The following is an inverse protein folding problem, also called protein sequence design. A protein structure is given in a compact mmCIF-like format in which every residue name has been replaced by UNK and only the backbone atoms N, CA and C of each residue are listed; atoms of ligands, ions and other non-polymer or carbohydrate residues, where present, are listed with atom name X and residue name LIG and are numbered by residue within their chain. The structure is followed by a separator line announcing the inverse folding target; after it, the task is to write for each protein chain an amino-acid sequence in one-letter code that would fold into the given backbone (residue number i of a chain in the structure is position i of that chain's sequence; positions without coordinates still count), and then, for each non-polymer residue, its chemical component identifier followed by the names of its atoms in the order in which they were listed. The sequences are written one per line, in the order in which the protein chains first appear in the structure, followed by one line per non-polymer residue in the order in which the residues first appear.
data_IF_557920622911
#
_entry.id   IF_557920622911
#
_cell.length_a   1.000
_cell.length_b   1.000
_cell.length_c   1.000
_cell.angle_alpha   90.00
_cell.angle_beta   90.00
_cell.angle_gamma   90.00
#
_symmetry.space_group_name_H-M   'P 1'
#
loop_
_entity.id
_entity.type
_entity.pdbx_description
1 polymer ?
#
# COMPACT_ATOMS: atom_id res chain seq x y z
N UNK A 1 15.04 8.05 -18.29
CA UNK A 1 14.59 7.94 -16.54
C UNK A 1 15.31 9.50 -16.45
N UNK A 2 16.69 9.69 -16.47
CA UNK A 2 18.06 10.74 -15.80
C UNK A 2 16.71 11.85 -15.89
N UNK A 3 16.99 12.62 -17.12
CA UNK A 3 16.31 13.81 -17.59
C UNK A 3 14.86 13.98 -16.41
N UNK A 4 13.81 13.26 -16.72
CA UNK A 4 12.66 13.36 -16.39
C UNK A 4 13.03 13.38 -14.64
N UNK A 5 13.92 12.17 -13.91
CA UNK A 5 14.17 11.98 -12.33
C UNK A 5 14.66 13.50 -12.01
N UNK A 6 15.66 14.30 -12.82
CA UNK A 6 16.43 15.42 -12.70
C UNK A 6 14.97 16.74 -12.57
N UNK A 7 14.45 16.77 -13.25
CA UNK A 7 13.03 17.71 -13.60
C UNK A 7 11.94 17.47 -12.25
N UNK A 8 11.60 16.20 -11.80
CA UNK A 8 11.25 16.04 -11.02
C UNK A 8 11.41 16.43 -9.60
N UNK A 9 12.35 16.17 -9.36
CA UNK A 9 12.85 16.04 -7.94
C UNK A 9 13.56 17.50 -7.85
N UNK A 10 13.72 18.72 -8.83
CA UNK A 10 13.77 19.64 -8.65
C UNK A 10 12.17 20.39 -8.38
N UNK A 11 10.78 20.31 -9.30
CA UNK A 11 9.92 20.94 -9.17
C UNK A 11 9.35 19.84 -7.81
N UNK A 12 9.54 19.21 -7.36
CA UNK A 12 9.11 18.73 -5.81
C UNK A 12 10.07 19.76 -4.63
N UNK A 13 11.00 19.48 -4.70
CA UNK A 13 11.88 20.31 -4.34
C UNK A 13 11.12 22.06 -4.06
N UNK A 14 11.00 22.50 -4.95
CA UNK A 14 10.22 24.17 -5.09
C UNK A 14 8.64 23.61 -4.83
N UNK A 15 8.28 22.38 -4.41
CA UNK A 15 7.20 22.65 -3.82
C UNK A 15 7.18 22.20 -2.29
N UNK A 16 8.30 22.21 -1.85
CA UNK A 16 8.49 21.41 -0.41
C UNK A 16 8.99 23.00 0.21
N UNK A 17 9.67 23.99 -0.18
CA UNK A 17 10.22 25.33 -0.19
C UNK A 17 8.55 26.12 0.13
N UNK A 18 7.89 25.94 -0.71
CA UNK A 18 6.66 27.37 -0.85
C UNK A 18 5.42 27.41 0.05
N UNK A 19 5.57 25.84 0.92
CA UNK A 19 4.38 25.25 1.81
C UNK A 19 4.22 24.20 2.19
N UNK A 20 4.58 23.97 3.47
CA UNK A 20 4.43 22.67 4.31
C UNK A 20 3.19 22.54 4.62
N UNK A 21 2.23 23.28 4.85
CA UNK A 21 0.40 23.70 5.00
C UNK A 21 -0.54 23.18 4.04
N UNK A 22 -0.17 22.76 3.10
CA UNK A 22 -0.79 22.64 1.50
C UNK A 22 -0.24 21.12 1.45
N UNK A 23 0.92 20.55 1.61
CA UNK A 23 1.05 19.14 1.41
C UNK A 23 0.41 18.41 2.78
N UNK A 24 0.26 19.01 4.02
CA UNK A 24 -0.57 17.91 4.54
C UNK A 24 -2.08 17.82 4.31
N UNK A 25 -2.76 18.79 3.94
CA UNK A 25 -4.11 18.90 2.99
C UNK A 25 -4.16 17.55 1.91
N UNK A 26 -3.09 17.91 1.43
CA UNK A 26 -2.81 16.63 -0.25
C UNK A 26 -2.72 15.37 0.09
N UNK A 27 -1.93 15.12 1.70
CA UNK A 27 -1.48 13.75 1.79
C UNK A 27 -2.91 12.71 2.08
N UNK A 28 -3.69 13.66 2.75
CA UNK A 28 -4.94 13.01 3.40
C UNK A 28 -5.92 13.13 2.09
N UNK A 29 -5.77 13.79 1.15
CA UNK A 29 -6.68 13.44 -0.46
C UNK A 29 -6.24 12.24 -0.93
N UNK A 30 -4.47 11.91 -1.52
CA UNK A 30 -4.23 10.86 -1.71
C UNK A 30 -4.04 9.87 -0.77
N UNK A 31 -4.22 9.64 0.57
CA UNK A 31 -4.68 8.65 0.90
C UNK A 31 -6.10 8.14 1.04
N UNK A 32 -7.12 9.08 0.95
CA UNK A 32 -8.57 8.71 0.47
C UNK A 32 -8.50 7.95 -0.77
N UNK A 33 -7.94 8.63 -2.20
CA UNK A 33 -7.54 7.82 -3.23
C UNK A 33 -7.35 6.49 -3.18
N UNK A 34 -6.33 6.59 -1.89
CA UNK A 34 -5.40 5.18 -2.63
C UNK A 34 -6.23 4.24 -1.65
N UNK A 35 -7.54 4.46 -0.56
CA UNK A 35 -8.15 3.44 0.15
C UNK A 35 -9.62 3.24 -0.63
N UNK A 36 -9.91 3.72 -1.63
CA UNK A 36 -10.88 4.12 -2.77
C UNK A 36 -10.30 3.28 -3.54
N UNK A 37 -9.07 3.45 -4.17
CA UNK A 37 -8.39 2.41 -5.15
C UNK A 37 -8.34 0.80 -4.60
N UNK A 38 -7.88 0.97 -3.33
CA UNK A 38 -8.26 -0.53 -2.55
C UNK A 38 -8.87 -1.47 -2.56
N UNK A 39 -10.10 -0.19 -1.96
CA UNK A 39 -11.77 -0.77 -1.88
C UNK A 39 -12.31 -1.46 -3.12
N UNK A 40 -12.12 -0.68 -4.52
CA UNK A 40 -12.63 -0.74 -6.13
C UNK A 40 -11.69 -2.06 -5.86
N UNK A 41 -10.41 -2.16 -6.00
CA UNK A 41 -9.70 -3.98 -6.04
C UNK A 41 -10.18 -4.67 -5.41
N UNK A 42 -10.52 -4.47 -4.13
CA UNK A 42 -11.16 -5.67 -3.45
C UNK A 42 -12.95 -5.86 -3.72
N UNK A 43 -13.36 -5.19 -4.22
CA UNK A 43 -14.84 -5.28 -5.04
C UNK A 43 -14.77 -5.80 -6.20
N UNK A 44 -13.46 -5.70 -7.15
CA UNK A 44 -13.13 -6.12 -8.15
C UNK A 44 -12.90 -7.86 -8.24
N UNK A 45 -12.52 -7.80 -7.59
CA UNK A 45 -12.14 -9.76 -7.50
C UNK A 45 -12.88 -10.38 -7.06
N UNK A 46 -14.51 -9.83 -6.52
CA UNK A 46 -15.62 -9.95 -6.49
C UNK A 46 -16.45 -10.53 -7.17
N UNK A 47 -15.84 -9.33 -8.37
CA UNK A 47 -17.24 -9.73 -9.57
C UNK A 47 -16.70 -11.13 -10.68
N UNK A 48 -17.25 -11.78 -11.24
CA UNK A 48 -17.23 -12.63 -11.88
C UNK A 48 -16.62 -12.03 -12.98
N UNK A 49 -15.00 -12.80 -13.49
CA UNK A 49 -14.43 -12.09 -14.59
C UNK A 49 -15.06 -12.26 -16.10
N UNK A 50 -15.02 -11.20 -16.77
CA UNK A 50 -15.76 -11.48 -18.36
C UNK A 50 -14.78 -12.12 -19.03
N UNK A 51 -14.82 -12.40 -20.44
CA UNK A 51 -14.23 -13.44 -21.45
C UNK A 51 -12.82 -12.47 -21.48
N UNK A 52 -12.79 -10.90 -21.47
CA UNK A 52 -11.83 -10.48 -21.75
C UNK A 52 -11.11 -10.36 -20.86
N UNK A 53 -11.33 -10.45 -19.42
CA UNK A 53 -10.00 -11.06 -18.20
C UNK A 53 -9.97 -11.94 -17.86
N UNK A 54 -10.28 -13.00 -18.12
CA UNK A 54 -10.18 -14.21 -18.45
C UNK A 54 -9.02 -14.43 -19.31
N UNK A 55 -9.22 -13.60 -20.90
CA UNK A 55 -7.84 -13.88 -21.69
C UNK A 55 -6.47 -12.85 -21.34
N UNK A 56 -6.33 -12.62 -20.24
CA UNK A 56 -5.34 -11.86 -19.00
C UNK A 56 -5.02 -12.25 -18.02
N UNK A 57 -5.48 -13.71 -18.03
CA UNK A 57 -5.70 -14.76 -16.76
C UNK A 57 -6.02 -14.23 -15.55
N UNK A 58 -7.26 -13.61 -15.31
CA UNK A 58 -8.14 -13.24 -14.25
C UNK A 58 -9.03 -14.03 -14.33
N UNK A 59 -8.95 -14.82 -13.30
CA UNK A 59 -9.85 -15.92 -13.16
C UNK A 59 -10.85 -16.08 -12.13
N UNK A 60 -10.54 -15.13 -10.96
CA UNK A 60 -11.36 -15.14 -10.49
C UNK A 60 -10.46 -15.68 -9.34
N UNK A 61 -12.01 -15.96 -7.64
CA UNK A 61 -11.47 -17.10 -6.89
C UNK A 61 -11.32 -18.65 -7.44
N UNK A 62 -10.72 -19.13 -7.53
CA UNK A 62 -10.77 -20.30 -8.09
C UNK A 62 -9.38 -21.54 -7.47
N UNK A 63 -9.97 -22.46 -7.02
CA UNK A 63 -8.98 -23.56 -6.00
C UNK A 63 -8.07 -24.11 -6.54
N UNK A 64 -7.89 -24.74 -7.57
CA UNK A 64 -7.27 -25.10 -9.02
C UNK A 64 -6.02 -24.21 -8.87
N UNK A 65 -6.73 -22.96 -9.38
CA UNK A 65 -5.31 -21.61 -9.82
C UNK A 65 -4.76 -21.65 -8.14
N UNK A 66 -5.14 -21.53 -7.13
CA UNK A 66 -4.58 -20.85 -5.69
C UNK A 66 -3.56 -22.52 -5.39
N UNK A 67 -4.03 -23.49 -5.96
CA UNK A 67 -2.89 -24.77 -5.07
C UNK A 67 -1.85 -24.60 -5.92
N UNK A 68 -2.24 -24.05 -7.44
CA UNK A 68 -0.98 -23.82 -8.17
C UNK A 68 0.17 -22.93 -8.16
N UNK A 69 -0.72 -21.93 -7.70
CA UNK A 69 0.20 -20.05 -7.04
C UNK A 69 1.11 -20.73 -6.09
N UNK A 70 0.71 -21.86 -4.95
CA UNK A 70 1.31 -22.16 -3.38
C UNK A 70 2.46 -22.16 -3.86
N UNK A 71 2.83 -22.71 -4.61
CA UNK A 71 4.81 -23.19 -4.61
C UNK A 71 5.18 -22.18 -5.23
N UNK A 72 6.44 -21.55 -4.47
CA UNK A 72 7.26 -20.91 -5.46
C UNK A 72 8.07 -20.87 -6.76
N UNK A 73 7.23 -20.42 -7.66
CA UNK A 73 7.95 -19.86 -9.70
C UNK A 73 8.99 -19.08 -9.37
N UNK A 74 10.29 -18.79 -9.43
CA UNK A 74 11.30 -17.98 -9.34
C UNK A 74 11.76 -17.20 -10.60
N UNK A 75 10.72 -18.06 -11.59
CA UNK A 75 10.87 -16.90 -12.63
C UNK A 75 11.97 -17.09 -13.49
N UNK A 76 13.04 -18.43 -13.69
CA UNK A 76 14.13 -18.03 -13.95
C UNK A 76 15.33 -18.82 -13.48
N UNK A 77 16.96 -19.06 -13.88
CA UNK A 77 17.20 -19.50 -12.62
C UNK A 77 18.19 -18.31 -11.93
N UNK A 78 17.81 -16.76 -12.61
CA UNK A 78 18.20 -15.82 -11.70
C UNK A 78 17.17 -15.30 -10.16
N UNK A 79 15.94 -15.88 -10.13
CA UNK A 79 15.20 -15.86 -9.81
C UNK A 79 15.82 -16.54 -8.21
N UNK A 80 15.80 -15.58 -6.73
CA UNK A 80 15.85 -16.28 -5.59
C UNK A 80 15.11 -15.75 -4.41
N UNK A 81 14.63 -16.02 -3.54
CA UNK A 81 14.14 -15.51 -2.26
C UNK A 81 14.65 -14.53 -2.03
N UNK A 82 16.34 -14.18 -1.41
CA UNK A 82 16.30 -12.85 -1.33
C UNK A 82 16.45 -12.26 -2.55
N UNK A 83 16.55 -12.36 -3.78
CA UNK A 83 16.18 -11.10 -4.19
C UNK A 83 14.74 -10.35 -4.47
N UNK A 84 13.40 -11.59 -4.50
CA UNK A 84 12.33 -10.85 -4.15
C UNK A 84 11.90 -10.32 -2.95
N UNK A 85 12.22 -10.56 -1.58
CA UNK A 85 12.71 -9.87 -0.55
C UNK A 85 13.43 -8.70 -0.31
N UNK A 86 14.71 -8.31 -1.57
CA UNK A 86 14.89 -7.15 -1.49
C UNK A 86 14.12 -5.83 -2.08
N UNK A 87 13.28 -6.51 -3.16
CA UNK A 87 12.61 -6.17 -3.75
C UNK A 87 10.98 -5.40 -3.11
N UNK A 88 10.90 -6.41 -2.01
CA UNK A 88 9.73 -6.17 -1.26
C UNK A 88 9.86 -5.21 -0.32
N UNK A 89 11.23 -5.36 0.15
CA UNK A 89 11.56 -4.59 1.43
C UNK A 89 11.46 -3.30 1.68
N UNK A 90 11.31 -2.51 0.35
CA UNK A 90 11.61 -1.07 0.57
C UNK A 90 9.51 -0.62 0.78
N UNK A 91 8.96 -1.63 0.41
CA UNK A 91 7.27 -1.51 0.81
C UNK A 91 7.06 -1.84 2.40
N UNK A 92 7.94 -2.10 2.62
CA UNK A 92 7.71 -2.73 4.31
C UNK A 92 8.50 -0.97 5.01
N UNK A 93 9.63 -0.62 4.48
CA UNK A 93 9.63 0.22 5.40
C UNK A 93 8.96 1.93 5.69
N UNK A 94 7.61 1.76 4.89
CA UNK A 94 7.31 3.34 4.97
C UNK A 94 6.24 3.28 6.29
N UNK A 95 6.03 1.87 6.96
CA UNK A 95 5.08 1.92 7.85
C UNK A 95 5.90 2.21 8.84
N UNK A 96 7.53 2.36 9.03
CA UNK A 96 8.65 2.90 10.45
C UNK A 96 8.27 4.11 10.63
N UNK A 97 8.36 5.33 8.92
CA UNK A 97 8.06 6.30 8.69
C UNK A 97 6.60 6.77 9.28
N UNK A 98 5.66 6.37 9.16
CA UNK A 98 4.21 6.17 9.95
C UNK A 98 4.41 6.39 11.32
N UNK A 99 5.18 5.46 12.03
CA UNK A 99 5.41 5.07 13.36
C UNK A 99 6.29 6.58 13.80
N UNK A 100 6.99 7.12 12.94
CA UNK A 100 7.73 8.28 13.44
C UNK A 100 7.03 9.64 13.71
N UNK A 101 5.97 9.40 12.65
CA UNK A 101 5.00 11.06 12.81
C UNK A 101 4.17 11.00 13.52
N UNK A 102 3.85 9.74 14.10
CA UNK A 102 2.88 9.04 15.41
C UNK A 102 3.12 9.74 16.62
N UNK A 103 4.54 10.03 16.71
CA UNK A 103 4.63 10.66 17.97
C UNK A 103 4.88 12.25 17.87
N UNK A 104 4.00 12.68 17.18
CA UNK A 104 3.33 14.01 16.62
C UNK A 104 1.69 14.29 17.39
N UNK A 105 1.50 13.48 18.04
CA UNK A 105 0.01 12.92 18.86
C UNK A 105 0.04 14.36 19.88
N UNK A 106 -0.86 14.56 19.82
CA UNK A 106 -1.25 16.10 21.02
C UNK A 106 -1.46 15.65 22.25
N UNK A 107 -1.37 14.18 22.60
CA UNK A 107 -2.03 13.94 23.95
C UNK A 107 -1.96 12.32 23.83
N UNK A 108 -0.58 11.60 23.66
CA UNK A 108 -0.46 10.31 23.86
C UNK A 108 -1.08 9.61 25.00
N UNK A 109 -1.48 10.48 26.28
CA UNK A 109 -1.88 9.76 27.50
C UNK A 109 -3.28 9.44 27.19
N UNK A 110 -4.02 10.29 26.54
CA UNK A 110 -5.21 9.44 26.19
C UNK A 110 -5.66 9.17 24.84
N UNK A 111 -5.13 9.04 24.34
CA UNK A 111 -5.94 8.36 22.53
C UNK A 111 -5.53 6.85 22.71
N UNK A 112 -4.29 6.51 23.62
CA UNK A 112 -3.88 5.29 23.91
C UNK A 112 -5.12 4.29 24.51
N UNK A 113 -5.62 4.97 25.44
CA UNK A 113 -6.88 4.10 26.15
C UNK A 113 -8.23 3.80 25.72
N UNK A 114 -8.34 4.95 24.50
CA UNK A 114 -9.62 4.36 23.73
C UNK A 114 -9.63 3.84 22.47
N UNK A 115 -8.69 4.00 22.07
CA UNK A 115 -7.80 3.17 20.62
C UNK A 115 -7.73 1.42 21.38
N UNK A 116 -7.44 1.34 22.31
CA UNK A 116 -7.34 0.19 22.59
C UNK A 116 -8.69 -0.62 23.12
N UNK A 117 -9.79 0.31 23.79
CA UNK A 117 -10.98 -0.26 24.15
C UNK A 117 -11.50 -0.25 23.02
N UNK A 118 -11.80 0.51 22.03
CA UNK A 118 -12.31 0.04 20.65
C UNK A 118 -12.16 -1.17 19.98
N UNK A 119 -10.32 -1.10 19.80
CA UNK A 119 -10.17 -2.98 19.50
C UNK A 119 -10.75 -3.90 20.19
N UNK A 120 -10.78 -4.00 21.24
CA UNK A 120 -11.48 -5.06 22.08
C UNK A 120 -12.45 -5.32 21.57
N UNK A 121 -13.74 -4.51 21.61
CA UNK A 121 -14.68 -4.23 21.42
C UNK A 121 -15.20 -4.81 20.16
N UNK A 122 -14.47 -4.11 18.76
CA UNK A 122 -14.57 -4.74 17.67
C UNK A 122 -14.04 -5.87 17.39
N UNK A 123 -12.95 -7.11 18.22
CA UNK A 123 -12.35 -8.20 18.14
C UNK A 123 -13.94 -9.25 18.96
N UNK A 124 -14.71 -8.39 19.77
CA UNK A 124 -15.59 -9.75 20.47
C UNK A 124 -16.83 -9.64 19.54
N UNK A 125 -17.29 -8.61 19.12
CA UNK A 125 -18.50 -8.74 18.53
C UNK A 125 -18.57 -9.36 17.22
#
# INVERSE_FOLDING_TARGET
VRIIGVITVTVLLLISLAGMEWESKTQILFFLVLLISFSNYIVGTFIPPTTEKQAVGIFGYRSDIFVENLTPDWGGTDGSFFQMFAIFFPSAIGILSGANISGDLKDPATAIPKGTLMAIFGTIS
#
